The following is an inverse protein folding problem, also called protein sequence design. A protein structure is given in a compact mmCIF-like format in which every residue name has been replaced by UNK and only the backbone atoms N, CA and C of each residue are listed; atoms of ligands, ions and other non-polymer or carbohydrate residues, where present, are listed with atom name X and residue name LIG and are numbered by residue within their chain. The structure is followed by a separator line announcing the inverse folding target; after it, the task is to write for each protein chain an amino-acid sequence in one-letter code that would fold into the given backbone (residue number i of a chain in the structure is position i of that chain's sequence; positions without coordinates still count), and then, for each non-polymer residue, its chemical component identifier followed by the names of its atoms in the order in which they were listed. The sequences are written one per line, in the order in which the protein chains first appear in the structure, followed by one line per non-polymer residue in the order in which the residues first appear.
data_IF_421152227254
#
_entry.id   IF_421152227254
#
_cell.length_a   1.000
_cell.length_b   1.000
_cell.length_c   1.000
_cell.angle_alpha   90.00
_cell.angle_beta   90.00
_cell.angle_gamma   90.00
#
_symmetry.space_group_name_H-M   'P 1'
#
loop_
_entity.id
_entity.type
_entity.pdbx_description
1 polymer ?
#
# COMPACT_ATOMS: atom_id res chain seq x y z
N UNK A 1 24.84 -1.70 22.12
CA UNK A 1 23.81 -1.30 21.01
C UNK A 1 23.42 -2.47 19.36
N UNK A 2 23.13 -2.97 19.38
CA UNK A 2 22.84 -3.76 17.53
C UNK A 2 22.49 -2.41 16.81
N UNK A 3 23.32 -2.09 15.78
CA UNK A 3 22.59 -1.44 15.08
C UNK A 3 21.56 -1.55 14.13
N UNK A 4 20.70 -2.17 14.18
CA UNK A 4 19.45 -2.30 13.55
C UNK A 4 19.13 -1.85 12.42
N UNK A 5 19.17 -2.20 10.89
CA UNK A 5 19.08 -1.49 9.85
C UNK A 5 18.23 -1.03 10.15
N UNK A 6 18.09 0.16 9.08
CA UNK A 6 16.71 1.09 8.65
C UNK A 6 16.76 0.37 6.99
N UNK A 7 15.47 0.16 7.11
CA UNK A 7 14.61 0.15 5.77
C UNK A 7 13.15 0.94 5.64
N UNK A 8 13.20 1.83 4.64
CA UNK A 8 12.20 2.79 4.73
C UNK A 8 11.41 2.26 3.08
N UNK A 9 11.66 1.62 2.64
CA UNK A 9 10.78 1.38 1.07
C UNK A 9 10.72 -0.46 0.89
N UNK A 10 11.57 -0.77 0.66
CA UNK A 10 11.75 -2.41 0.21
C UNK A 10 12.59 -2.85 1.25
N UNK A 11 12.76 -4.30 1.21
CA UNK A 11 13.62 -5.22 2.12
C UNK A 11 13.62 -6.60 1.20
N UNK A 12 14.93 -6.92 1.04
CA UNK A 12 15.05 -8.43 0.21
C UNK A 12 14.78 -9.54 0.93
N UNK A 13 14.62 -10.84 1.27
CA UNK A 13 14.25 -11.98 1.91
C UNK A 13 15.59 -12.27 2.45
N UNK A 14 16.87 -12.09 2.11
CA UNK A 14 18.17 -12.35 3.13
C UNK A 14 18.60 -11.71 3.94
N UNK A 15 18.35 -10.08 3.67
CA UNK A 15 18.49 -9.44 4.61
C UNK A 15 17.38 -9.17 5.86
N UNK A 16 16.04 -9.60 5.28
CA UNK A 16 14.87 -9.93 6.20
C UNK A 16 15.58 -11.02 7.20
N UNK A 17 15.94 -12.27 6.58
CA UNK A 17 16.67 -13.26 7.44
C UNK A 17 17.34 -12.83 8.39
N UNK A 18 18.80 -12.11 8.33
CA UNK A 18 19.60 -11.78 8.41
C UNK A 18 19.18 -10.76 9.93
N UNK A 19 18.03 -9.61 10.08
CA UNK A 19 17.32 -9.07 11.05
C UNK A 19 15.90 -9.50 11.46
N UNK A 20 15.69 -10.56 11.50
CA UNK A 20 14.00 -11.43 11.62
C UNK A 20 13.71 -11.31 13.09
N UNK A 21 15.08 -11.43 13.79
CA UNK A 21 14.62 -11.29 15.15
C UNK A 21 14.27 -9.12 15.89
N UNK A 22 14.84 -8.89 15.00
CA UNK A 22 14.62 -7.33 15.18
C UNK A 22 13.69 -6.58 14.66
N UNK A 23 13.23 -7.05 13.97
CA UNK A 23 11.75 -6.18 13.51
C UNK A 23 10.50 -7.22 13.96
N UNK A 24 9.33 -6.22 13.24
CA UNK A 24 8.10 -6.31 13.31
C UNK A 24 7.56 -6.48 12.05
N UNK A 25 7.15 -8.06 11.98
CA UNK A 25 6.56 -8.47 10.36
C UNK A 25 5.37 -8.26 10.66
N UNK A 26 4.46 -8.12 9.40
CA UNK A 26 3.34 -8.24 9.25
C UNK A 26 2.67 -8.69 7.64
N UNK A 27 1.88 -9.96 7.77
CA UNK A 27 1.20 -10.42 7.04
C UNK A 27 0.04 -9.86 6.64
N UNK A 28 -0.08 -9.28 5.49
CA UNK A 28 -1.18 -8.59 4.82
C UNK A 28 -1.54 -9.58 3.47
N UNK A 29 -1.65 -10.76 3.26
CA UNK A 29 -1.90 -11.32 2.32
C UNK A 29 -3.39 -11.39 2.28
N UNK A 30 -3.88 -11.25 1.19
CA UNK A 30 -5.32 -10.77 0.47
C UNK A 30 -5.98 -11.53 -0.76
N UNK A 31 -7.58 -11.35 -0.84
CA UNK A 31 -8.01 -11.43 -2.07
C UNK A 31 -9.03 -11.12 -2.12
N UNK A 32 -9.41 -10.25 -3.32
CA UNK A 32 -10.56 -9.50 -3.67
C UNK A 32 -11.56 -10.39 -3.39
N UNK A 33 -11.52 -11.51 -4.61
CA UNK A 33 -12.42 -12.49 -4.77
C UNK A 33 -13.00 -13.88 -3.99
N UNK A 34 -12.25 -13.68 -2.50
CA UNK A 34 -12.31 -14.20 -1.23
C UNK A 34 -11.69 -13.54 -0.05
N UNK A 35 -11.97 -12.89 1.23
CA UNK A 35 -11.61 -12.23 2.06
C UNK A 35 -11.39 -12.88 2.70
N UNK A 36 -11.57 -14.03 2.91
CA UNK A 36 -10.93 -14.82 4.16
C UNK A 36 -9.81 -15.70 3.63
N UNK A 37 -9.19 -15.84 2.31
CA UNK A 37 -7.91 -16.23 1.57
C UNK A 37 -6.97 -16.15 2.40
N UNK A 38 -6.72 -14.89 2.56
CA UNK A 38 -5.23 -14.24 3.47
C UNK A 38 -5.25 -14.86 4.74
N UNK A 39 -6.32 -14.95 5.73
CA UNK A 39 -6.13 -15.55 6.62
C UNK A 39 -6.04 -17.18 6.94
N UNK A 40 -6.45 -17.78 5.86
CA UNK A 40 -6.50 -19.07 6.00
C UNK A 40 -4.67 -19.44 5.82
N UNK A 41 -4.60 -18.67 4.62
CA UNK A 41 -3.39 -18.67 3.86
C UNK A 41 -2.03 -18.31 4.93
N UNK A 42 -2.42 -17.47 6.03
CA UNK A 42 -1.21 -16.56 7.16
C UNK A 42 -1.29 -17.95 7.89
N UNK A 43 -2.96 -18.61 8.59
CA UNK A 43 -2.58 -20.03 9.24
C UNK A 43 -2.38 -21.36 8.84
N UNK A 44 -1.87 -21.10 7.47
CA UNK A 44 -1.27 -22.27 6.62
C UNK A 44 0.31 -22.45 6.75
N UNK A 45 0.61 -21.03 6.98
CA UNK A 45 2.25 -20.95 6.78
C UNK A 45 2.48 -19.03 6.77
N UNK A 46 3.14 -18.43 7.37
CA UNK A 46 3.68 -17.36 7.27
C UNK A 46 4.86 -17.27 7.79
N UNK A 47 5.66 -15.84 7.36
CA UNK A 47 6.82 -16.00 7.98
C UNK A 47 7.10 -16.32 9.54
N UNK A 48 8.26 -16.39 10.09
CA UNK A 48 8.39 -16.75 11.25
C UNK A 48 8.37 -15.14 11.89
N UNK A 49 7.30 -15.14 13.48
CA UNK A 49 6.80 -13.88 13.81
C UNK A 49 6.02 -13.39 13.32
N UNK A 50 5.79 -13.49 12.07
CA UNK A 50 4.59 -12.47 11.47
C UNK A 50 3.04 -12.08 12.19
N UNK A 51 2.84 -11.15 12.72
CA UNK A 51 1.41 -11.01 12.78
C UNK A 51 0.81 -11.00 11.53
N UNK A 52 -0.85 -10.93 11.52
CA UNK A 52 -1.35 -11.02 10.46
C UNK A 52 -2.27 -9.42 10.50
N UNK A 53 -2.32 -8.65 9.58
CA UNK A 53 -3.36 -7.46 9.28
C UNK A 53 -4.64 -7.89 8.28
N UNK A 54 -5.73 -7.52 8.16
CA UNK A 54 -7.01 -7.98 7.35
C UNK A 54 -7.18 -6.59 6.21
N UNK A 55 -6.90 -6.40 4.88
CA UNK A 55 -6.97 -5.22 4.08
C UNK A 55 -8.65 -4.32 4.57
N UNK A 56 -9.65 -5.38 5.24
CA UNK A 56 -10.75 -4.93 4.72
C UNK A 56 -11.34 -4.45 6.59
N UNK A 57 -10.51 -5.41 7.38
CA UNK A 57 -10.84 -5.53 8.93
C UNK A 57 -9.92 -4.89 9.57
N UNK A 58 -8.51 -4.16 8.66
CA UNK A 58 -7.65 -3.73 9.80
C UNK A 58 -7.03 -2.60 9.38
N UNK A 59 -7.11 -2.34 8.07
CA UNK A 59 -6.50 -1.49 7.25
C UNK A 59 -7.17 -0.79 6.54
N UNK A 60 -8.86 -0.69 6.33
CA UNK A 60 -9.73 -0.10 6.16
C UNK A 60 -10.73 0.29 7.16
N UNK A 61 -11.31 1.21 7.01
CA UNK A 61 -12.35 1.80 7.89
C UNK A 61 -13.55 1.01 7.49
N UNK A 62 -14.62 1.54 7.90
CA UNK A 62 -16.06 1.01 7.59
C UNK A 62 -16.53 1.54 5.79
N UNK A 63 -17.44 1.24 5.48
CA UNK A 63 -17.94 1.19 3.88
C UNK A 63 -18.81 1.98 4.51
N UNK A 64 -19.27 3.38 3.30
CA UNK A 64 -20.58 3.67 3.82
C UNK A 64 -20.71 4.74 2.58
N UNK A 65 -22.12 5.10 2.77
CA UNK A 65 -22.40 5.75 1.49
C UNK A 65 -21.43 7.23 1.25
N UNK A 66 -20.97 7.14 0.02
CA UNK A 66 -20.25 8.25 -0.37
C UNK A 66 -18.42 7.97 -0.15
N UNK A 67 -18.46 7.17 0.24
CA UNK A 67 -16.95 6.43 0.41
C UNK A 67 -16.56 6.03 -0.77
N UNK A 68 -15.31 5.39 -0.83
CA UNK A 68 -14.42 4.68 -1.78
C UNK A 68 -14.54 3.07 -0.65
N UNK A 69 -14.16 2.04 -1.55
CA UNK A 69 -14.40 0.51 -0.79
C UNK A 69 -13.11 0.41 0.17
N UNK A 70 -11.96 1.22 0.24
CA UNK A 70 -11.52 0.84 1.38
C UNK A 70 -11.00 2.50 2.00
N UNK A 71 -11.72 3.01 2.67
CA UNK A 71 -11.60 4.22 3.26
C UNK A 71 -10.54 4.14 4.39
N UNK A 72 -9.76 5.41 4.66
CA UNK A 72 -9.03 5.31 6.28
C UNK A 72 -9.19 4.54 6.91
N UNK A 73 -8.68 3.63 8.12
CA UNK A 73 -8.83 3.02 9.33
C UNK A 73 -9.37 4.05 10.34
N UNK A 74 -9.65 4.04 11.35
CA UNK A 74 -9.47 4.96 12.48
C UNK A 74 -7.77 4.59 13.06
N UNK A 75 -7.38 6.14 13.02
CA UNK A 75 -5.87 5.86 13.45
C UNK A 75 -5.01 5.58 14.76
N UNK A 76 -6.67 5.70 15.56
CA UNK A 76 -6.55 5.12 17.18
C UNK A 76 -6.17 3.65 17.39
N UNK A 77 -7.62 2.87 16.19
CA UNK A 77 -7.79 1.50 16.55
C UNK A 77 -6.44 0.88 15.54
N UNK A 78 -6.20 1.42 14.25
CA UNK A 78 -4.77 0.86 14.34
C UNK A 78 -3.55 1.22 14.66
N UNK A 79 -3.37 2.04 15.04
CA UNK A 79 -2.18 2.09 16.43
C UNK A 79 -2.14 1.60 17.39
N UNK A 80 -2.91 1.10 17.93
CA UNK A 80 -3.76 0.33 18.92
C UNK A 80 -2.86 -1.49 18.66
N UNK A 81 -3.76 -1.84 17.41
CA UNK A 81 -3.45 -2.80 16.76
C UNK A 81 -1.39 -3.66 16.51
N UNK A 82 -0.98 -2.31 15.93
CA UNK A 82 0.39 -1.94 15.49
C UNK A 82 1.00 -1.95 17.00
N UNK A 83 0.66 -1.67 18.03
CA UNK A 83 1.42 -1.15 19.39
C UNK A 83 1.19 -3.06 19.78
N UNK A 84 0.43 -3.47 20.18
CA UNK A 84 -0.03 -4.45 20.27
C UNK A 84 0.75 -6.05 19.71
N UNK A 85 1.18 -5.75 18.66
CA UNK A 85 2.17 -6.71 17.74
C UNK A 85 3.54 -6.15 18.13
N UNK A 86 3.76 -5.15 19.27
CA UNK A 86 5.70 -4.99 19.38
C UNK A 86 6.41 -3.46 18.99
N UNK A 87 4.81 -2.76 18.40
CA UNK A 87 5.16 -1.68 17.17
C UNK A 87 5.62 -0.18 18.21
N UNK A 88 6.74 0.28 18.52
CA UNK A 88 6.73 1.52 19.21
C UNK A 88 7.49 2.43 17.99
N UNK A 89 8.13 3.79 18.55
CA UNK A 89 8.81 4.58 17.66
C UNK A 89 10.09 4.44 16.58
N UNK A 90 10.63 3.37 17.45
CA UNK A 90 12.03 3.09 17.04
C UNK A 90 11.85 1.27 16.30
N UNK A 91 10.59 0.68 16.05
CA UNK A 91 10.61 -0.28 15.47
C UNK A 91 10.70 -0.50 13.96
N UNK A 92 11.74 -1.35 13.59
CA UNK A 92 11.47 -1.47 11.98
C UNK A 92 10.51 -2.27 11.74
N UNK A 93 9.53 -2.07 11.20
CA UNK A 93 8.54 -2.95 10.61
C UNK A 93 8.86 -3.30 9.23
N UNK A 94 8.30 -4.38 8.85
CA UNK A 94 8.08 -5.08 7.69
C UNK A 94 6.60 -5.68 7.60
N UNK A 95 6.33 -5.53 5.64
CA UNK A 95 5.42 -6.15 5.48
C UNK A 95 5.33 -6.75 4.39
N UNK A 96 4.67 -8.22 4.14
CA UNK A 96 4.37 -8.97 3.23
C UNK A 96 3.31 -9.19 2.72
N UNK A 97 3.03 -9.38 1.51
CA UNK A 97 1.83 -10.10 0.41
C UNK A 97 2.03 -11.50 -0.08
N UNK A 98 1.26 -11.99 -0.59
CA UNK A 98 1.75 -12.68 -2.39
C UNK A 98 1.23 -12.53 -3.38
N UNK A 99 0.97 -10.85 -3.76
CA UNK A 99 0.54 -9.95 -4.55
C UNK A 99 1.33 -8.85 -5.18
N UNK A 100 2.79 -9.33 -5.12
CA UNK A 100 3.85 -8.24 -5.49
C UNK A 100 3.79 -7.49 -4.55
N UNK A 101 3.15 -6.76 -3.57
CA UNK A 101 3.69 -5.74 -2.99
C UNK A 101 2.35 -4.91 -2.82
N UNK A 102 1.07 -5.53 -3.83
CA UNK A 102 -0.07 -4.30 -3.81
C UNK A 102 -1.01 -4.15 -2.89
N UNK A 103 -0.82 -5.43 -1.83
CA UNK A 103 -1.57 -5.00 -0.24
C UNK A 103 -0.46 -4.40 0.64
N UNK A 104 1.04 -5.03 0.58
CA UNK A 104 1.89 -4.73 1.67
C UNK A 104 2.13 -3.05 1.50
N UNK A 105 1.96 -2.40 0.68
CA UNK A 105 2.47 -1.63 -0.14
C UNK A 105 1.26 -0.39 0.85
N UNK A 106 -0.37 -0.75 1.06
CA UNK A 106 -1.13 -0.30 1.61
C UNK A 106 -1.07 0.02 3.05
N UNK A 107 -0.20 -0.76 3.88
CA UNK A 107 0.18 -0.88 5.66
C UNK A 107 1.37 -0.43 5.17
N UNK A 108 2.51 -0.05 4.11
CA UNK A 108 3.42 0.57 4.48
C UNK A 108 2.89 2.23 4.24
N UNK A 109 2.10 2.47 3.40
CA UNK A 109 1.84 3.70 3.26
C UNK A 109 1.44 4.02 4.89
N UNK A 110 0.18 3.82 5.36
CA UNK A 110 -0.79 3.63 6.01
C UNK A 110 0.51 4.56 7.61
N UNK A 111 1.49 3.31 7.59
CA UNK A 111 2.14 3.69 8.46
C UNK A 111 2.97 4.91 8.79
N UNK A 112 3.08 5.45 7.61
CA UNK A 112 3.81 6.59 7.14
C UNK A 112 2.91 7.69 7.28
N UNK A 113 1.88 7.45 7.08
CA UNK A 113 0.73 8.25 7.26
C UNK A 113 0.85 8.37 8.87
N UNK A 114 0.80 7.74 9.55
CA UNK A 114 0.42 7.72 10.95
C UNK A 114 2.05 7.81 11.52
N UNK A 115 2.91 8.52 10.77
CA UNK A 115 4.14 9.31 11.28
C UNK A 115 5.51 8.10 11.61
N UNK A 116 5.59 7.15 11.13
CA UNK A 116 6.10 5.87 11.40
C UNK A 116 6.89 5.76 10.17
N UNK A 117 8.31 6.02 9.65
CA UNK A 117 9.16 6.58 8.28
C UNK A 117 10.15 4.80 8.61
N UNK A 118 10.25 4.08 9.74
CA UNK A 118 10.96 3.00 9.79
C UNK A 118 10.07 1.49 9.50
N UNK A 119 9.86 1.47 8.31
CA UNK A 119 8.35 0.59 7.13
C UNK A 119 9.40 0.03 5.84
N UNK A 120 9.01 -1.02 5.40
CA UNK A 120 9.91 -1.30 4.30
C UNK A 120 8.46 -2.63 3.65
N UNK A 121 8.96 -2.65 2.55
CA UNK A 121 7.89 -4.20 1.97
C UNK A 121 8.92 -5.11 1.84
N UNK A 122 8.78 -6.61 2.10
CA UNK A 122 9.20 -7.30 1.64
C UNK A 122 9.23 -7.46 0.27
N UNK A 123 10.32 -7.19 -0.37
CA UNK A 123 10.33 -7.65 -2.27
C UNK A 123 10.67 -8.79 -2.93
N UNK A 124 9.32 -9.55 -3.24
CA UNK A 124 9.10 -10.45 -3.73
C UNK A 124 7.96 -11.62 -2.95
N UNK A 125 7.63 -10.55 -2.11
CA UNK A 125 7.00 -10.99 -0.64
C UNK A 125 6.98 -12.26 -0.19
N UNK A 126 5.81 -13.25 0.39
CA UNK A 126 6.24 -14.82 0.38
C UNK A 126 6.56 -15.42 -0.51
N UNK A 127 6.42 -15.57 -1.73
CA UNK A 127 6.96 -16.68 -2.42
C UNK A 127 8.42 -16.39 -2.54
N UNK A 128 8.91 -15.01 -2.83
CA UNK A 128 10.40 -14.92 -2.75
C UNK A 128 11.21 -15.12 -1.47
N UNK A 129 10.53 -15.36 -0.06
CA UNK A 129 10.91 -15.58 0.81
C UNK A 129 11.24 -17.24 0.95
N UNK A 130 10.16 -18.17 0.44
CA UNK A 130 10.42 -19.73 0.07
C UNK A 130 11.19 -20.02 -1.20
N UNK A 131 11.32 -18.88 -2.27
CA UNK A 131 12.45 -19.26 -2.91
C UNK A 131 14.09 -18.96 -3.03
N UNK A 132 14.01 -18.52 -1.87
CA UNK A 132 15.38 -18.35 -1.42
C UNK A 132 15.56 -19.09 -0.31
N UNK A 133 15.01 -20.38 -0.06
CA UNK A 133 15.00 -21.57 0.23
C UNK A 133 14.78 -21.45 2.14
N UNK A 134 14.23 -19.94 2.70
CA UNK A 134 13.69 -19.83 3.90
C UNK A 134 12.23 -20.17 4.51
N UNK A 135 12.36 -20.70 5.76
CA UNK A 135 11.13 -21.41 6.18
C UNK A 135 9.92 -20.73 6.46
N UNK A 136 8.82 -21.32 6.41
CA UNK A 136 7.74 -21.23 7.11
C UNK A 136 7.15 -21.37 8.38
N UNK A 137 6.19 -20.53 9.37
CA UNK A 137 5.97 -20.79 10.63
C UNK A 137 4.39 -21.25 10.62
N UNK A 138 4.10 -21.79 11.32
CA UNK A 138 2.58 -22.08 11.87
C UNK A 138 2.29 -21.50 13.07
N UNK A 139 3.41 -20.95 14.14
CA UNK A 139 3.51 -20.57 15.61
C UNK A 139 2.91 -18.84 15.68
N UNK A 140 1.92 -18.71 16.03
CA UNK A 140 1.55 -17.46 16.62
C UNK A 140 2.62 -16.71 17.13
N UNK A 141 2.79 -15.17 17.09
CA UNK A 141 3.63 -14.56 17.64
C UNK A 141 3.19 -14.15 18.82
N UNK A 142 4.19 -14.12 19.69
CA UNK A 142 3.46 -13.65 21.23
C UNK A 142 4.66 -12.34 21.49
N UNK A 143 4.45 -11.52 20.87
CA UNK A 143 4.97 -10.07 21.39
C UNK A 143 4.78 -9.46 22.64
N UNK A 144 6.05 -8.38 23.37
CA UNK A 144 6.02 -7.49 23.93
C UNK A 144 5.39 -6.64 23.36
N UNK A 145 4.26 -5.79 24.45
CA UNK A 145 3.52 -4.90 23.98
C UNK A 145 4.27 -3.75 23.35
N UNK A 146 4.60 -3.03 22.38
CA UNK A 146 5.45 -1.49 22.39
C UNK A 146 4.04 -0.35 22.08
N UNK A 147 4.93 0.62 22.43
CA UNK A 147 4.09 2.14 22.50
C UNK A 147 4.21 2.98 21.22
N UNK A 148 3.22 2.61 20.57
CA UNK A 148 2.70 3.37 19.33
C UNK A 148 1.94 4.62 19.56
N UNK A 149 1.87 5.53 19.43
CA UNK A 149 1.25 7.03 19.13
C UNK A 149 1.27 7.37 17.81
N UNK A 150 -0.17 7.55 17.22
CA UNK A 150 0.02 7.58 15.62
C UNK A 150 -0.06 10.09 15.52
N UNK A 151 0.87 9.94 15.07
CA UNK A 151 1.08 11.34 14.85
C UNK A 151 1.09 11.52 12.89
N UNK A 152 -0.15 12.32 12.54
CA UNK A 152 -0.99 12.20 11.43
C UNK A 152 -0.24 12.99 10.52
N UNK A 153 -0.08 12.72 9.40
CA UNK A 153 0.58 13.62 8.17
C UNK A 153 -0.68 13.75 7.36
N UNK A 154 -1.21 14.82 7.52
CA UNK A 154 -2.88 15.35 6.72
C UNK A 154 -2.23 15.83 5.64
N UNK A 155 -1.18 16.24 5.20
CA UNK A 155 -0.56 16.76 3.98
C UNK A 155 -0.25 15.41 2.70
N UNK A 156 -0.52 14.12 3.16
CA UNK A 156 -0.51 12.94 2.50
C UNK A 156 -2.11 12.44 2.03
N UNK A 157 -3.02 13.47 2.66
CA UNK A 157 -4.01 12.51 2.09
C UNK A 157 -5.04 13.94 1.55
N UNK A 158 -5.62 13.25 0.37
CA UNK A 158 -6.54 14.34 -0.67
C UNK A 158 -7.90 13.93 -0.48
N UNK A 159 -8.55 14.87 -0.36
CA UNK A 159 -10.22 14.62 -0.17
C UNK A 159 -10.75 15.08 -1.64
N UNK A 160 -11.61 14.32 -1.94
CA UNK A 160 -12.54 14.19 -2.95
C UNK A 160 -12.90 15.90 -3.95
N UNK A 161 -13.41 16.79 -2.54
CA UNK A 161 -13.18 18.03 -2.74
C UNK A 161 -11.80 19.26 -3.10
N UNK A 162 -11.22 18.64 -2.37
CA UNK A 162 -9.86 19.19 -2.35
C UNK A 162 -8.81 18.66 -4.19
N UNK A 163 -9.19 17.28 -4.08
CA UNK A 163 -9.05 16.89 -5.44
C UNK A 163 -9.55 18.12 -6.89
N UNK A 164 -10.85 18.22 -6.82
CA UNK A 164 -11.19 18.97 -7.80
C UNK A 164 -11.11 20.57 -7.89
N UNK A 165 -10.72 20.70 -6.96
CA UNK A 165 -10.15 22.17 -6.79
C UNK A 165 -8.65 22.51 -7.23
N UNK A 166 -8.03 20.60 -6.86
CA UNK A 166 -6.29 20.81 -7.39
C UNK A 166 -6.08 20.33 -8.85
N UNK A 167 -7.00 19.65 -9.91
CA UNK A 167 -7.25 19.69 -11.00
C UNK A 167 -7.20 20.99 -12.05
N UNK A 168 -8.05 21.83 -11.37
CA UNK A 168 -8.19 22.87 -12.14
C UNK A 168 -7.42 24.03 -12.16
N UNK A 169 -5.69 23.40 -11.07
CA UNK A 169 -5.17 24.90 -10.84
C UNK A 169 -3.95 23.98 -12.04
N UNK A 170 -3.11 24.35 -12.45
CA UNK A 170 -1.71 24.16 -13.21
C UNK A 170 -1.05 23.35 -12.30
N UNK A 171 -0.30 22.84 -12.55
CA UNK A 171 1.29 21.84 -12.36
C UNK A 171 0.77 20.80 -11.36
N UNK A 172 -0.65 20.56 -11.02
CA UNK A 172 -0.48 18.80 -9.83
C UNK A 172 -1.12 17.87 -11.28
N UNK A 173 -0.33 16.90 -10.78
CA UNK A 173 -0.60 15.56 -11.77
C UNK A 173 -1.22 14.53 -11.19
N UNK A 174 -2.32 14.30 -11.73
CA UNK A 174 -3.39 13.13 -11.04
C UNK A 174 -2.90 11.85 -11.68
N UNK A 175 -2.78 10.45 -10.85
CA UNK A 175 -1.46 8.98 -11.86
C UNK A 175 -2.93 8.45 -11.28
N UNK A 176 -3.25 7.48 -12.09
CA UNK A 176 -4.16 6.51 -11.92
C UNK A 176 -3.35 5.09 -12.18
N UNK A 177 -3.35 4.13 -10.75
CA UNK A 177 -2.10 3.14 -10.81
C UNK A 177 -3.40 1.80 -11.74
N UNK A 178 -4.41 1.90 -12.06
CA UNK A 178 -4.93 0.81 -12.59
C UNK A 178 -4.64 0.30 -13.73
N UNK A 179 -5.24 -0.61 -13.79
CA UNK A 179 -4.64 -1.63 -15.45
C UNK A 179 -5.25 -0.71 -16.67
N UNK A 180 -4.40 -0.16 -17.95
CA UNK A 180 -4.84 0.59 -18.62
C UNK A 180 -6.14 0.25 -19.71
N UNK A 181 -6.71 -1.05 -19.60
CA UNK A 181 -7.90 -0.95 -20.29
C UNK A 181 -8.95 -0.52 -19.13
N UNK A 182 -8.91 -0.25 -17.84
CA UNK A 182 -9.60 -0.21 -16.75
C UNK A 182 -9.48 1.05 -16.94
N UNK A 183 -8.64 1.67 -16.80
CA UNK A 183 -8.44 3.61 -17.11
C UNK A 183 -9.33 3.85 -18.47
N UNK A 184 -9.07 3.18 -19.79
CA UNK A 184 -9.96 3.76 -20.78
C UNK A 184 -11.15 3.41 -20.71
N UNK A 185 -11.43 2.80 -19.96
CA UNK A 185 -13.10 2.22 -19.62
C UNK A 185 -13.50 1.31 -21.03
N UNK A 186 -12.67 0.16 -21.56
CA UNK A 186 -12.46 -0.65 -22.15
C UNK A 186 -13.36 -1.87 -21.17
N UNK A 187 -12.57 -2.19 -20.11
CA UNK A 187 -13.42 -2.79 -19.20
C UNK A 187 -13.72 -2.22 -17.62
N UNK A 188 -14.15 -2.51 -17.26
CA UNK A 188 -14.76 -2.52 -15.71
C UNK A 188 -15.17 -3.56 -15.00
N UNK A 189 -14.40 -4.80 -14.42
CA UNK A 189 -14.55 -6.19 -13.36
C UNK A 189 -15.73 -5.50 -12.28
N UNK A 190 -15.25 -4.55 -11.74
CA UNK A 190 -15.26 -4.32 -10.61
C UNK A 190 -16.13 -3.48 -9.83
N UNK A 191 -15.81 -2.54 -10.63
CA UNK A 191 -16.68 -0.62 -10.12
C UNK A 191 -17.94 -0.66 -11.38
N UNK A 192 -18.60 0.13 -11.07
CA UNK A 192 -20.12 -0.13 -11.64
C UNK A 192 -20.33 1.20 -13.21
N UNK A 193 -19.09 1.88 -12.85
CA UNK A 193 -18.58 3.15 -13.64
C UNK A 193 -17.42 2.99 -14.62
N UNK A 194 -17.26 2.52 -15.92
CA UNK A 194 -15.69 2.19 -16.03
C UNK A 194 -15.36 3.83 -17.15
N UNK A 195 -14.43 4.37 -17.07
CA UNK A 195 -13.50 5.12 -17.34
C UNK A 195 -11.95 5.59 -16.47
N UNK A 196 -12.02 6.98 -16.20
CA UNK A 196 -11.19 8.03 -15.40
C UNK A 196 -11.52 8.94 -15.06
N UNK A 197 -10.63 9.60 -13.90
CA UNK A 197 -10.54 10.93 -13.75
C UNK A 197 -10.23 11.67 -14.84
N UNK A 198 -10.80 12.37 -15.63
CA UNK A 198 -10.58 13.72 -16.58
C UNK A 198 -9.40 14.48 -16.08
N UNK A 199 -8.10 14.18 -17.08
CA UNK A 199 -6.60 14.98 -16.78
C UNK A 199 -5.76 13.89 -16.11
N UNK A 200 -6.43 12.79 -15.14
CA UNK A 200 -5.77 11.89 -15.04
C UNK A 200 -4.71 11.09 -16.00
N UNK A 201 -3.26 10.64 -15.49
CA UNK A 201 -2.69 9.72 -16.18
C UNK A 201 -2.23 8.45 -15.73
N UNK A 202 -2.19 7.71 -17.23
CA UNK A 202 -2.32 5.89 -16.67
C UNK A 202 -0.59 5.73 -16.23
N UNK A 203 -0.25 5.20 -15.05
CA UNK A 203 0.90 4.14 -14.98
C UNK A 203 0.35 3.16 -14.01
N UNK A 204 0.15 2.12 -14.28
CA UNK A 204 -0.38 0.72 -13.95
C UNK A 204 0.57 0.42 -13.20
N UNK A 205 0.32 -0.03 -12.10
CA UNK A 205 1.22 -0.56 -10.60
C UNK A 205 1.90 -1.82 -11.12
N UNK A 206 1.17 -2.45 -11.89
CA UNK A 206 2.10 -3.94 -12.54
C UNK A 206 3.47 -3.69 -13.02
N UNK A 207 3.47 -2.00 -13.42
CA UNK A 207 4.83 -2.01 -14.44
C UNK A 207 5.91 -1.68 -13.55
N UNK A 208 5.58 -1.38 -12.20
CA UNK A 208 6.67 -0.97 -11.41
C UNK A 208 7.34 -2.65 -11.10
N UNK A 209 6.98 -3.66 -11.57
CA UNK A 209 7.96 -4.69 -11.35
C UNK A 209 7.98 -5.36 -12.82
N UNK A 210 9.69 -6.00 -11.98
CA UNK A 210 10.11 -7.36 -13.44
C UNK A 210 9.08 -8.74 -13.73
N UNK A 211 9.55 -9.61 -14.70
CA UNK A 211 9.23 -10.12 -15.10
C UNK A 211 8.90 -11.80 -13.59
N UNK A 212 9.70 -11.17 -12.59
CA UNK A 212 9.92 -12.25 -11.45
C UNK A 212 8.71 -11.35 -10.30
N UNK A 213 8.45 -11.10 -10.55
CA UNK A 213 7.40 -9.67 -9.49
C UNK A 213 7.47 -9.18 -8.46
N UNK A 214 9.15 -8.78 -8.71
CA UNK A 214 10.16 -7.81 -8.22
C UNK A 214 9.94 -6.59 -8.36
N UNK A 215 9.87 -5.64 -7.27
CA UNK A 215 9.98 -3.94 -8.09
C UNK A 215 11.60 -3.69 -8.81
N UNK A 216 10.84 -2.99 -9.89
CA UNK A 216 12.53 -2.52 -10.67
C UNK A 216 13.30 -2.07 -10.30
N UNK A 217 14.76 -2.15 -10.48
CA UNK A 217 15.84 -1.27 -9.89
C UNK A 217 15.47 0.27 -9.72
N UNK A 218 15.92 0.82 -8.42
CA UNK A 218 15.71 2.19 -8.33
C UNK A 218 15.70 3.33 -9.63
N UNK A 219 16.96 3.19 -10.39
CA UNK A 219 16.85 4.25 -11.69
C UNK A 219 15.61 3.73 -12.73
N UNK A 220 15.53 2.41 -13.08
CA UNK A 220 14.04 2.24 -13.80
C UNK A 220 13.13 2.97 -13.22
N UNK A 221 12.71 2.92 -12.47
CA UNK A 221 11.58 3.48 -11.05
C UNK A 221 11.47 5.11 -11.34
N UNK A 222 12.82 5.33 -10.96
CA UNK A 222 12.84 6.86 -11.33
C UNK A 222 12.57 7.45 -12.86
N UNK A 223 13.10 7.23 -13.74
CA UNK A 223 12.64 7.39 -15.07
C UNK A 223 10.92 7.19 -15.17
N UNK A 224 10.51 6.08 -14.68
CA UNK A 224 9.20 6.25 -14.34
C UNK A 224 7.80 7.29 -13.72
N UNK A 225 8.88 7.36 -12.68
CA UNK A 225 8.42 7.95 -11.80
C UNK A 225 8.59 9.65 -11.53
N UNK A 226 8.89 10.39 -12.81
CA UNK A 226 9.31 11.92 -12.68
C UNK A 226 8.78 12.64 -12.37
N UNK A 227 7.41 12.59 -12.05
CA UNK A 227 6.19 13.86 -12.26
C UNK A 227 6.52 14.11 -10.20
N UNK A 228 6.71 15.12 -9.81
CA UNK A 228 7.21 15.81 -8.70
C UNK A 228 6.33 16.23 -7.74
N UNK A 229 5.01 16.28 -8.20
CA UNK A 229 3.71 17.00 -7.51
C UNK A 229 2.37 15.79 -8.22
N UNK A 230 2.93 15.02 -7.74
CA UNK A 230 1.78 13.84 -8.27
C UNK A 230 0.57 13.29 -6.68
N UNK A 231 -0.60 13.50 -6.99
CA UNK A 231 -1.25 12.54 -6.07
C UNK A 231 -1.39 11.56 -7.17
N UNK A 232 -1.34 10.28 -6.03
CA UNK A 232 -1.86 8.90 -6.87
C UNK A 232 -3.08 8.33 -6.03
N UNK A 233 -4.14 7.65 -7.03
CA UNK A 233 -5.14 6.69 -6.85
C UNK A 233 -5.17 5.73 -7.70
N UNK A 234 -6.02 4.86 -7.15
CA UNK A 234 -6.79 3.75 -7.56
C UNK A 234 -7.89 3.37 -8.15
N UNK A 235 -8.52 2.11 -7.87
CA UNK A 235 -9.70 1.56 -8.06
C UNK A 235 -9.92 1.91 -6.40
N UNK A 236 -9.44 1.78 -5.57
CA UNK A 236 -9.71 1.95 -4.02
C UNK A 236 -8.59 2.50 -2.90
N UNK A 237 -7.77 3.10 -3.49
CA UNK A 237 -6.24 3.71 -2.79
C UNK A 237 -5.48 2.71 -2.32
N UNK A 238 -5.61 1.44 -2.54
CA UNK A 238 -4.86 0.31 -2.36
C UNK A 238 -3.23 0.41 -3.07
N UNK A 239 -3.63 -0.18 -4.55
CA UNK A 239 -2.84 -0.65 -5.43
C UNK A 239 -2.19 0.95 -5.70
N UNK A 240 -2.56 2.30 -5.32
CA UNK A 240 -1.99 3.49 -5.69
C UNK A 240 -0.83 3.58 -4.50
N UNK A 241 -1.28 2.76 -3.41
CA UNK A 241 -0.08 2.87 -2.21
C UNK A 241 1.35 2.20 -2.82
N UNK A 242 1.68 1.10 -3.95
CA UNK A 242 2.36 0.29 -4.48
C UNK A 242 3.37 1.51 -5.53
N UNK A 243 2.23 2.61 -6.57
CA UNK A 243 3.02 3.43 -7.31
C UNK A 243 3.66 4.56 -6.08
N UNK A 244 3.39 4.93 -5.16
CA UNK A 244 3.95 6.15 -4.26
C UNK A 244 5.10 4.93 -3.23
N UNK A 245 4.99 3.63 -2.76
CA UNK A 245 5.73 3.02 -2.80
C UNK A 245 7.39 3.18 -3.67
N UNK A 246 7.24 2.73 -4.93
CA UNK A 246 8.22 2.47 -6.13
C UNK A 246 8.58 4.08 -6.42
N UNK A 247 8.08 5.26 -6.59
CA UNK A 247 8.13 6.70 -6.47
C UNK A 247 8.75 6.54 -5.52
N UNK A 248 8.69 6.66 -4.26
CA UNK A 248 9.91 6.97 -2.92
C UNK A 248 11.64 6.04 -2.67
N UNK A 249 11.00 4.51 -3.70
CA UNK A 249 12.26 3.71 -3.58
C UNK A 249 13.28 4.27 -5.13
N UNK A 250 12.30 4.85 -6.05
CA UNK A 250 12.93 5.52 -7.00
C UNK A 250 13.91 6.94 -6.17
N UNK A 251 13.56 7.74 -5.00
CA UNK A 251 14.64 8.54 -4.30
C UNK A 251 13.90 9.64 -4.72
N UNK A 252 12.31 9.78 -4.72
CA UNK A 252 11.62 11.37 -4.89
C UNK A 252 10.89 11.15 -3.52
N UNK A 253 10.05 11.95 -2.74
CA UNK A 253 9.53 12.65 -1.72
C UNK A 253 8.46 11.71 -1.55
N UNK A 254 7.56 11.59 -0.46
CA UNK A 254 6.59 10.62 -1.24
C UNK A 254 5.37 11.46 -1.18
N UNK A 255 4.62 10.70 -2.32
CA UNK A 255 3.55 11.72 -2.93
C UNK A 255 2.40 11.87 -1.61
N UNK A 256 1.44 12.43 -2.11
CA UNK A 256 -0.04 12.30 -1.63
C UNK A 256 -0.79 11.33 -2.38
N UNK A 257 -1.70 11.10 -1.68
CA UNK A 257 -2.74 9.73 -1.94
C UNK A 257 -4.35 10.33 -1.83
N UNK A 258 -4.88 10.19 -2.94
CA UNK A 258 -6.58 10.39 -3.06
C UNK A 258 -6.88 8.89 -2.72
N UNK A 259 -6.93 8.74 -1.54
CA UNK A 259 -7.84 7.53 -0.34
C UNK A 259 -9.10 6.92 -1.44
N UNK A 260 -10.12 7.76 -1.47
CA UNK A 260 -11.20 7.43 -2.29
C UNK A 260 -10.96 6.78 -3.62
N UNK A 261 -10.07 7.29 -4.18
CA UNK A 261 -10.03 6.62 -5.60
C UNK A 261 -11.06 6.27 -6.73
N UNK A 262 -11.25 5.85 -7.47
CA UNK A 262 -12.77 5.72 -8.27
C UNK A 262 -13.62 5.39 -7.97
N UNK A 263 -13.69 4.52 -6.54
CA UNK A 263 -14.50 4.01 -5.85
C UNK A 263 -15.27 5.08 -5.42
N UNK A 264 -14.22 6.03 -4.80
CA UNK A 264 -15.59 7.32 -4.27
C UNK A 264 -15.98 8.17 -5.06
N UNK A 265 -15.12 8.67 -6.15
CA UNK A 265 -15.18 9.38 -7.41
C UNK A 265 -16.94 9.38 -8.09
N UNK A 266 -16.64 8.00 -7.91
CA UNK A 266 -17.95 7.61 -8.77
C UNK A 266 -19.18 7.85 -7.90
N UNK A 267 -18.91 7.99 -6.89
CA UNK A 267 -20.55 7.99 -6.08
C UNK A 267 -21.24 9.36 -6.15
N UNK A 268 -20.76 10.28 -6.79
CA UNK A 268 -21.33 11.63 -6.95
C UNK A 268 -21.38 11.21 -8.35
N UNK A 269 -23.12 11.40 -8.91
CA UNK A 269 -22.91 11.66 -10.64
C UNK A 269 -22.72 12.40 -11.17
N UNK A 270 -22.39 13.80 -10.36
CA UNK A 270 -22.05 14.75 -10.96
C UNK A 270 -20.85 15.79 -11.36
N UNK A 271 -19.80 14.48 -10.62
CA UNK A 271 -18.31 14.11 -10.93
C UNK A 271 -17.79 13.95 -12.71
N UNK A 272 -17.23 14.42 -13.07
CA UNK A 272 -17.31 14.30 -14.39
C UNK A 272 -16.04 12.87 -14.88
N UNK A 273 -16.74 12.17 -16.05
CA UNK A 273 -16.07 10.89 -16.00
C UNK A 273 -15.82 11.04 -17.94
N UNK A 274 -14.17 10.50 -18.21
CA UNK A 274 -13.47 10.39 -19.42
C UNK A 274 -13.32 9.36 -19.55
N UNK A 275 -12.89 8.75 -20.74
CA UNK A 275 -12.72 7.14 -21.65
C UNK A 275 -11.80 7.48 -22.63
N UNK A 276 -10.83 6.43 -22.84
CA UNK A 276 -9.75 6.76 -23.88
C UNK A 276 -8.91 7.05 -23.48
N UNK A 277 -7.59 7.43 -24.08
CA UNK A 277 -6.08 7.91 -23.75
C UNK A 277 -5.98 9.12 -22.81
#
# INVERSE_FOLDING_TARGET
MVNTPEYRTLIGPGELAECIDQVVIFDVRFSLADTQAGRQLYQAGHLPKAHFLDLDGDLSGPVGPGTGRHPLPDPVELGTKLAAAGVNSEAQVVAYDDSHGAFAARLWWLLRWLGHDRVAVLNGGCAGWQAAGLPLATALPQPEPGQFQPQLRHDLVVSSEALADLLEQSGTTLIDARGAQRFRGEEEPIDPVAGHIPGAINLPFAANLDDSGKFLPAEQLRQRHEHRQAIHMCGSGVTACHNILASCHAGNELPSLYVGSWSEWITDDRRPVATGE
#
